data_IF_535987805370
#
_entry.id   IF_535987805370
#
_cell.length_a   1.000
_cell.length_b   1.000
_cell.length_c   1.000
_cell.angle_alpha   90.00
_cell.angle_beta   90.00
_cell.angle_gamma   90.00
#
_symmetry.space_group_name_H-M   'P 1'
#
loop_
_entity.id
_entity.type
_entity.pdbx_description
1 polymer ?
#
# COMPACT_ATOMS: atom_id res chain seq x y z
N UNK A 1 -19.83 -13.81 4.30
CA UNK A 1 -18.72 -14.55 4.67
C UNK A 1 -17.39 -13.60 3.84
N UNK A 2 -16.57 -13.48 5.07
CA UNK A 2 -15.32 -12.53 4.46
C UNK A 2 -14.60 -12.62 3.05
N UNK A 3 -14.46 -13.25 2.35
CA UNK A 3 -14.67 -14.25 1.32
C UNK A 3 -15.62 -13.03 0.26
N UNK A 4 -16.40 -12.81 0.44
CA UNK A 4 -17.57 -11.82 -0.30
C UNK A 4 -16.65 -10.28 -0.26
N UNK A 5 -16.14 -10.15 0.96
CA UNK A 5 -15.44 -8.63 1.34
C UNK A 5 -14.09 -8.96 0.52
N UNK A 6 -13.67 -9.88 0.74
CA UNK A 6 -12.21 -9.79 0.25
C UNK A 6 -12.31 -9.53 -1.41
N UNK A 7 -12.77 -10.43 -2.48
CA UNK A 7 -13.43 -10.37 -3.90
C UNK A 7 -13.65 -9.16 -4.00
N UNK A 8 -14.43 -7.83 -2.89
CA UNK A 8 -15.05 -6.93 -3.24
C UNK A 8 -13.72 -5.49 -3.38
N UNK A 9 -12.82 -5.88 -2.72
CA UNK A 9 -11.78 -5.11 -2.75
C UNK A 9 -10.75 -5.56 -3.40
N UNK A 10 -10.77 -6.64 -3.96
CA UNK A 10 -10.17 -7.30 -5.21
C UNK A 10 -10.26 -6.91 -6.26
N UNK A 11 -11.34 -6.58 -6.42
CA UNK A 11 -12.26 -5.74 -7.73
C UNK A 11 -12.19 -4.29 -7.75
N UNK A 12 -12.48 -3.61 -6.86
CA UNK A 12 -11.94 -2.48 -6.60
C UNK A 12 -10.72 -2.12 -6.99
N UNK A 13 -9.71 -2.63 -6.38
CA UNK A 13 -8.21 -2.30 -6.97
C UNK A 13 -8.03 -2.45 -8.31
N UNK A 14 -8.60 -3.32 -8.87
CA UNK A 14 -8.22 -4.20 -10.14
C UNK A 14 -9.01 -3.08 -11.43
N UNK A 15 -10.23 -2.78 -10.82
CA UNK A 15 -11.03 -1.39 -11.50
C UNK A 15 -10.50 0.09 -11.48
N UNK A 16 -9.62 -0.12 -10.32
CA UNK A 16 -9.40 1.15 -9.99
C UNK A 16 -10.72 2.02 -9.90
N UNK A 17 -9.98 3.39 -9.17
CA UNK A 17 -11.49 4.54 -8.55
C UNK A 17 -11.26 5.52 -9.72
N UNK A 18 -12.73 6.04 -10.25
CA UNK A 18 -13.29 6.52 -10.83
C UNK A 18 -13.41 8.02 -10.11
N UNK A 19 -13.84 7.56 -8.58
CA UNK A 19 -15.33 8.33 -8.14
C UNK A 19 -13.92 8.68 -6.21
N UNK A 20 -14.03 9.59 -5.73
CA UNK A 20 -13.19 9.99 -4.31
C UNK A 20 -14.19 8.91 -3.29
N UNK A 21 -15.60 8.87 -3.67
CA UNK A 21 -16.74 8.13 -3.20
C UNK A 21 -16.24 7.02 -3.46
N UNK A 22 -15.98 5.92 -4.24
CA UNK A 22 -15.53 4.80 -4.65
C UNK A 22 -13.97 4.41 -3.43
N UNK A 23 -13.64 5.22 -3.60
CA UNK A 23 -11.96 5.05 -2.88
C UNK A 23 -12.38 5.39 -1.79
N UNK A 24 -13.06 6.11 -1.32
CA UNK A 24 -13.69 6.35 0.23
C UNK A 24 -14.49 4.74 0.99
N UNK A 25 -15.54 4.42 0.31
CA UNK A 25 -16.33 2.92 0.12
C UNK A 25 -15.07 2.27 0.20
N UNK A 26 -14.49 1.75 -0.44
CA UNK A 26 -13.46 0.83 -0.50
C UNK A 26 -12.20 0.85 1.06
N UNK A 27 -11.98 2.22 1.12
CA UNK A 27 -11.18 2.26 2.37
C UNK A 27 -12.13 2.00 3.69
N UNK A 28 -13.35 2.28 3.97
CA UNK A 28 -14.11 1.90 4.93
C UNK A 28 -14.35 0.05 4.84
N UNK A 29 -14.39 -0.67 3.86
CA UNK A 29 -14.43 -2.24 3.63
C UNK A 29 -13.11 -2.79 3.79
N UNK A 30 -11.99 -1.90 3.63
CA UNK A 30 -10.85 -2.66 3.92
C UNK A 30 -10.76 -2.21 5.25
N UNK A 31 -10.75 -1.31 5.99
CA UNK A 31 -10.59 -1.21 7.29
C UNK A 31 -11.66 -2.32 7.95
N UNK A 32 -12.62 -2.63 7.95
CA UNK A 32 -13.65 -3.14 8.42
C UNK A 32 -13.03 -4.48 8.09
N UNK A 33 -12.78 -4.85 6.47
CA UNK A 33 -12.09 -6.55 6.59
C UNK A 33 -10.81 -6.56 7.19
N UNK A 34 -9.66 -5.76 7.45
CA UNK A 34 -8.53 -6.20 8.03
C UNK A 34 -9.29 -5.90 9.87
N UNK A 35 -9.92 -5.25 10.31
CA UNK A 35 -10.05 -5.28 11.80
C UNK A 35 -10.87 -6.50 12.04
N UNK A 36 -11.72 -7.12 11.17
CA UNK A 36 -12.10 -8.65 11.55
C UNK A 36 -11.49 -9.29 11.25
N UNK A 37 -10.60 -9.74 10.16
CA UNK A 37 -9.95 -10.98 9.82
C UNK A 37 -8.82 -10.80 10.75
N UNK A 38 -8.06 -9.67 11.23
CA UNK A 38 -6.76 -9.29 11.33
C UNK A 38 -5.73 -9.54 9.54
N UNK A 39 -5.96 -9.77 8.58
CA UNK A 39 -5.45 -10.05 7.56
C UNK A 39 -5.13 -8.46 6.85
N UNK A 40 -4.17 -7.91 7.00
CA UNK A 40 -3.27 -6.28 6.25
C UNK A 40 -3.21 -7.00 5.10
N UNK A 41 -3.22 -7.76 4.05
CA UNK A 41 -3.19 -8.35 2.57
C UNK A 41 -2.96 -6.94 2.21
N UNK A 42 -4.23 -5.90 2.17
CA UNK A 42 -4.47 -4.95 1.34
C UNK A 42 -3.56 -4.17 1.69
N UNK A 43 -3.48 -3.59 2.63
CA UNK A 43 -2.40 -2.47 3.18
C UNK A 43 -1.12 -2.84 2.93
N UNK A 44 -0.61 -3.84 3.31
CA UNK A 44 0.78 -4.46 2.33
C UNK A 44 1.03 -4.28 1.03
N UNK A 45 0.28 -4.76 0.45
CA UNK A 45 -0.15 -4.48 -1.39
C UNK A 45 -0.15 -3.11 -1.75
N UNK A 46 -0.82 -2.90 -0.95
CA UNK A 46 -0.92 -0.44 -1.13
C UNK A 46 -0.04 -0.36 -1.00
N UNK A 47 0.81 -0.52 0.32
CA UNK A 47 2.13 -0.17 0.50
C UNK A 47 3.21 -0.51 -0.78
N UNK A 48 3.14 -1.68 -0.56
CA UNK A 48 4.37 -2.03 -1.54
C UNK A 48 4.52 -1.64 -2.87
N UNK A 49 3.33 -1.52 -3.74
CA UNK A 49 2.67 -1.04 -4.88
C UNK A 49 3.43 0.71 -5.10
N UNK A 50 3.10 1.36 -3.73
CA UNK A 50 3.64 2.53 -3.78
C UNK A 50 4.93 2.41 -3.74
N UNK A 51 5.81 1.94 -2.83
CA UNK A 51 7.09 1.81 -3.05
C UNK A 51 7.98 0.97 -4.55
N UNK A 52 6.85 0.42 -5.28
CA UNK A 52 7.99 -0.05 -6.43
C UNK A 52 7.40 1.12 -7.67
N UNK A 53 6.49 2.06 -7.43
CA UNK A 53 6.06 2.78 -8.12
C UNK A 53 7.31 4.20 -7.46
N UNK A 54 7.92 4.53 -6.64
CA UNK A 54 8.44 5.35 -6.25
C UNK A 54 10.40 4.80 -6.46
N UNK A 55 10.53 3.59 -6.23
CA UNK A 55 11.48 3.25 -6.99
C UNK A 55 11.67 2.88 -8.23
N UNK A 56 10.86 2.72 -9.37
CA UNK A 56 10.63 2.87 -10.35
C UNK A 56 10.85 4.00 -11.49
N UNK A 57 10.33 5.21 -10.35
CA UNK A 57 10.75 6.65 -11.00
C UNK A 57 12.10 6.60 -10.76
N UNK A 58 12.78 6.67 -9.83
CA UNK A 58 13.95 6.35 -9.09
C UNK A 58 14.89 5.71 -10.03
N UNK A 59 14.89 4.84 -10.62
CA UNK A 59 15.73 4.11 -11.71
C UNK A 59 16.05 4.40 -12.64
N UNK A 60 14.94 5.88 -12.91
CA UNK A 60 15.48 7.00 -14.37
C UNK A 60 16.02 8.86 -13.58
N UNK A 61 16.14 8.50 -12.74
CA UNK A 61 16.77 9.67 -11.70
C UNK A 61 16.94 10.07 -10.26
N UNK A 62 17.97 10.13 -9.70
CA UNK A 62 18.38 10.17 -8.38
C UNK A 62 16.97 10.62 -7.30
N UNK A 63 16.48 10.09 -6.78
CA UNK A 63 15.79 10.59 -5.41
C UNK A 63 15.56 12.27 -5.27
N UNK A 64 14.72 12.94 -5.22
CA UNK A 64 14.89 14.35 -4.57
C UNK A 64 14.84 14.02 -3.28
N UNK A 65 15.24 15.05 -2.31
CA UNK A 65 14.66 15.00 -0.90
C UNK A 65 13.78 14.61 -0.37
N UNK A 66 13.29 15.57 -1.11
CA UNK A 66 10.97 15.39 -0.66
C UNK A 66 10.91 13.88 -1.30
N UNK A 67 10.81 13.31 -1.97
CA UNK A 67 10.41 12.04 -2.86
C UNK A 67 11.02 11.01 -2.00
N UNK A 68 12.27 11.24 -1.60
CA UNK A 68 13.19 10.16 -0.01
C UNK A 68 12.57 10.38 1.09
N UNK A 69 12.05 11.26 1.63
CA UNK A 69 11.29 11.43 2.66
C UNK A 69 9.88 10.92 2.70
N UNK A 70 9.04 10.86 1.45
CA UNK A 70 7.81 10.62 1.25
C UNK A 70 8.24 8.81 0.88
N UNK A 71 9.18 8.49 0.41
CA UNK A 71 9.54 7.29 0.54
C UNK A 71 9.89 6.41 1.81
N UNK A 72 10.80 7.10 2.64
CA UNK A 72 10.75 6.73 3.81
C UNK A 72 9.71 6.90 4.73
N UNK A 73 8.45 7.19 4.82
CA UNK A 73 7.02 7.54 5.94
C UNK A 73 6.39 6.66 4.92
N UNK A 74 6.60 6.09 3.53
CA UNK A 74 5.66 4.95 3.37
C UNK A 74 6.11 2.75 4.07
N UNK A 75 8.13 3.32 4.26
CA UNK A 75 8.44 2.19 4.90
C UNK A 75 7.81 2.01 6.37
N UNK A 76 7.76 3.35 6.84
CA UNK A 76 7.46 3.10 8.10
C UNK A 76 6.53 2.63 8.16
N UNK A 77 4.96 3.02 7.64
CA UNK A 77 3.41 2.62 7.83
C UNK A 77 3.86 0.92 7.28
N UNK A 78 4.40 0.76 6.53
CA UNK A 78 5.11 -1.01 6.01
C UNK A 78 5.44 -1.22 6.79
N UNK A 79 6.51 -1.05 8.28
CA UNK A 79 6.61 -1.65 9.27
C UNK A 79 5.59 -2.20 10.38
N UNK A 80 4.79 -0.90 10.27
CA UNK A 80 3.76 -1.45 11.01
C UNK A 80 2.87 -3.02 10.79
N UNK A 81 3.40 -3.56 9.29
CA UNK A 81 2.11 -4.09 8.91
C UNK A 81 3.27 -5.70 9.30
N UNK A 82 4.72 -5.45 8.33
CA UNK A 82 5.19 -6.45 7.81
C UNK A 82 6.96 -5.61 8.00
N UNK A 83 7.50 -5.90 9.18
CA UNK A 83 8.60 -5.52 9.54
C UNK A 83 10.01 -5.90 8.24
N UNK A 84 9.57 -7.42 7.88
CA UNK A 84 10.75 -7.77 7.12
C UNK A 84 10.98 -6.99 5.59
N UNK A 85 9.30 -6.64 4.94
CA UNK A 85 9.58 -5.85 3.99
C UNK A 85 9.35 -4.56 4.29
N UNK A 86 9.44 -4.00 5.22
CA UNK A 86 9.92 -2.35 5.46
C UNK A 86 11.68 -2.45 5.38
N UNK A 87 12.19 -3.36 6.40
CA UNK A 87 13.75 -3.44 6.03
C UNK A 87 14.29 -3.41 4.77
N UNK A 88 13.66 -4.17 3.80
CA UNK A 88 13.66 -4.86 2.47
C UNK A 88 13.89 -3.64 1.84
N UNK A 89 12.88 -2.83 1.91
CA UNK A 89 12.78 -1.25 0.82
C UNK A 89 13.61 -0.52 1.37
N UNK A 90 13.75 -0.24 2.56
CA UNK A 90 14.61 0.71 3.56
C UNK A 90 16.41 0.48 2.76
N UNK A 91 16.57 -1.01 2.44
CA UNK A 91 17.84 -1.46 2.52
C UNK A 91 18.01 -0.76 0.78
N UNK A 92 16.75 -0.85 -0.13
CA UNK A 92 17.22 -0.55 -1.55
C UNK A 92 17.48 1.05 -2.03
N UNK A 93 17.52 1.78 -0.79
CA UNK A 93 17.41 3.24 -1.15
C UNK A 93 18.38 3.80 -0.15
N UNK A 94 19.47 3.02 0.71
CA UNK A 94 21.03 3.45 1.39
C UNK A 94 21.54 3.29 1.14
#
# INVERSE_FOLDING_TARGET
MMEDTYYQLEEALVQGFQTPEEYQAYKELKEHYEEVTGDYSFSIQELTSQLEIALQNQRDVEFEEHEKEDYLDLVQKLEEFDSSLATHYRQLID
#
